data_IF_529185606319
#
_entry.id   IF_529185606319
#
_cell.length_a   1.000
_cell.length_b   1.000
_cell.length_c   1.000
_cell.angle_alpha   90.00
_cell.angle_beta   90.00
_cell.angle_gamma   90.00
#
_symmetry.space_group_name_H-M   'P 1'
#
loop_
_entity.id
_entity.type
_entity.pdbx_description
1 polymer ?
#
# COMPACT_ATOMS: atom_id res chain seq x y z
N UNK A 1 -7.79 15.06 5.90
CA UNK A 1 -7.12 13.54 5.51
C UNK A 1 -6.58 13.57 4.38
N UNK A 2 -5.29 13.16 4.54
CA UNK A 2 -4.98 12.68 3.79
C UNK A 2 -4.81 11.49 2.83
N UNK A 3 -4.39 11.33 1.29
CA UNK A 3 -4.23 9.87 0.83
C UNK A 3 -2.93 9.46 0.89
N UNK A 4 -1.77 9.07 1.22
CA UNK A 4 -0.73 8.38 0.67
C UNK A 4 -0.90 7.21 -0.45
N UNK A 5 -0.49 7.47 -2.00
CA UNK A 5 -0.11 6.51 -2.84
C UNK A 5 1.13 5.97 -3.24
N UNK A 6 1.05 4.98 -3.16
CA UNK A 6 2.42 4.15 -3.88
C UNK A 6 1.68 3.23 -4.98
N UNK A 7 2.68 2.94 -5.92
CA UNK A 7 2.56 2.29 -7.11
C UNK A 7 3.84 1.35 -7.28
N UNK A 8 3.49 0.52 -7.42
CA UNK A 8 4.86 -0.87 -7.48
C UNK A 8 4.30 -1.62 -9.26
N UNK A 9 5.26 -1.61 -9.42
CA UNK A 9 5.18 -2.58 -10.81
C UNK A 9 6.02 -4.07 -10.57
N UNK A 10 5.83 -4.78 -10.61
CA UNK A 10 6.37 -6.19 -10.14
C UNK A 10 6.42 -7.75 -11.39
N UNK A 11 8.05 -7.83 -11.81
CA UNK A 11 8.18 -8.34 -12.68
C UNK A 11 7.32 -9.41 -13.15
N UNK A 12 7.11 -9.77 -13.91
CA UNK A 12 6.08 -10.77 -14.37
C UNK A 12 6.73 -12.50 -13.91
N UNK A 13 5.65 -12.88 -13.49
CA UNK A 13 6.00 -14.05 -13.01
C UNK A 13 5.75 -14.25 -11.74
N UNK A 14 6.19 -12.95 -10.94
CA UNK A 14 6.65 -12.82 -9.82
C UNK A 14 5.31 -12.19 -8.83
N UNK A 15 4.27 -12.27 -9.27
CA UNK A 15 3.07 -11.74 -9.03
C UNK A 15 2.57 -12.38 -7.30
N UNK A 16 2.49 -13.74 -7.78
CA UNK A 16 2.19 -14.50 -6.72
C UNK A 16 2.74 -14.01 -5.22
N UNK A 17 4.22 -14.05 -5.69
CA UNK A 17 5.18 -14.05 -4.56
C UNK A 17 4.88 -12.88 -4.01
N UNK A 18 4.44 -11.60 -4.79
CA UNK A 18 4.53 -10.56 -4.57
C UNK A 18 3.01 -10.15 -3.43
N UNK A 19 1.93 -10.78 -4.12
CA UNK A 19 0.97 -11.37 -3.57
C UNK A 19 1.00 -11.68 -1.96
N UNK A 20 1.75 -13.02 -2.09
CA UNK A 20 1.96 -13.64 -0.27
C UNK A 20 2.36 -12.77 0.47
N UNK A 21 3.60 -12.11 0.31
CA UNK A 21 4.41 -11.40 0.62
C UNK A 21 3.83 -10.20 1.53
N UNK A 22 2.88 -9.63 0.79
CA UNK A 22 2.02 -8.30 0.86
C UNK A 22 1.03 -9.01 1.77
N UNK A 23 0.00 -9.82 1.49
CA UNK A 23 -0.82 -10.61 2.48
C UNK A 23 0.02 -10.82 3.81
N UNK A 24 0.72 -11.66 3.89
CA UNK A 24 2.02 -11.82 5.31
C UNK A 24 2.33 -10.67 5.88
N UNK A 25 2.40 -9.70 5.45
CA UNK A 25 3.59 -8.58 5.89
C UNK A 25 2.85 -8.14 7.42
N UNK A 26 3.66 -8.31 8.71
CA UNK A 26 3.55 -6.84 9.65
C UNK A 26 3.46 -5.88 9.34
N UNK A 27 2.01 -5.52 9.73
CA UNK A 27 1.70 -4.04 9.03
C UNK A 27 1.67 -3.31 10.69
N UNK A 28 2.33 -1.96 10.46
CA UNK A 28 2.52 -0.92 11.72
C UNK A 28 1.20 -0.05 11.21
N UNK A 29 0.26 0.16 10.12
CA UNK A 29 -0.36 1.10 10.26
C UNK A 29 -1.49 1.28 11.02
N UNK A 30 -2.15 -0.02 12.09
CA UNK A 30 -3.23 0.15 12.56
C UNK A 30 -2.67 0.85 14.23
N UNK A 31 -1.08 1.04 14.13
CA UNK A 31 -0.73 1.91 15.40
C UNK A 31 -0.44 3.40 15.06
N UNK A 32 -1.14 3.80 13.58
CA UNK A 32 -0.77 5.51 13.67
C UNK A 32 -2.09 6.22 14.08
N UNK A 33 -2.16 6.98 14.83
CA UNK A 33 -3.15 7.86 15.16
C UNK A 33 -3.53 8.59 14.05
N UNK A 34 -4.91 8.16 13.77
CA UNK A 34 -5.94 8.51 12.67
C UNK A 34 -5.84 7.75 11.43
N UNK A 35 -5.17 6.26 11.34
CA UNK A 35 -5.16 5.90 10.44
C UNK A 35 -6.76 5.01 10.20
N UNK A 36 -7.32 4.96 9.48
CA UNK A 36 -8.09 4.87 8.71
C UNK A 36 -8.26 3.74 7.72
N UNK A 37 -8.11 3.32 6.55
CA UNK A 37 -7.86 2.51 5.83
C UNK A 37 -6.64 2.04 5.03
N UNK A 38 -6.49 0.72 4.57
CA UNK A 38 -4.89 0.58 3.65
C UNK A 38 -6.48 -0.37 2.64
N UNK A 39 -6.04 -0.39 1.12
CA UNK A 39 -6.36 -0.98 0.25
C UNK A 39 -4.54 -1.26 -1.01
N UNK A 40 -4.34 -2.61 -1.42
CA UNK A 40 -3.72 -2.96 -2.28
C UNK A 40 -4.72 -3.38 -3.56
N UNK A 41 -4.39 -2.46 -4.69
CA UNK A 41 -5.39 -2.83 -5.55
C UNK A 41 -4.20 -3.86 -7.37
N UNK A 42 -4.89 -4.45 -7.61
CA UNK A 42 -3.73 -5.47 -8.67
C UNK A 42 -4.20 -4.56 -9.47
N UNK A 43 -3.66 -4.76 -10.49
CA UNK A 43 -3.70 -4.02 -12.32
C UNK A 43 -3.92 -5.58 -12.62
N UNK A 44 -4.96 -6.26 -13.55
CA UNK A 44 -5.28 -7.33 -14.11
C UNK A 44 -4.08 -7.75 -15.74
N UNK A 45 -3.34 -8.24 -15.91
CA UNK A 45 -2.17 -8.64 -16.65
C UNK A 45 -0.70 -7.80 -17.02
N UNK A 46 -0.74 -6.86 -16.35
CA UNK A 46 -0.06 -5.69 -16.48
C UNK A 46 1.43 -5.61 -15.53
N UNK A 47 1.06 -6.17 -14.54
CA UNK A 47 2.08 -6.80 -12.99
C UNK A 47 1.77 -5.62 -12.13
N UNK A 48 1.01 -4.15 -12.43
CA UNK A 48 1.00 -2.96 -11.55
C UNK A 48 0.71 -3.60 -10.63
N UNK A 49 0.75 -2.59 -9.46
CA UNK A 49 0.08 -2.45 -8.29
C UNK A 49 -0.04 -1.03 -7.90
N UNK A 50 -1.99 -0.63 -7.09
CA UNK A 50 -1.42 1.07 -6.53
C UNK A 50 -1.80 0.44 -4.83
N UNK A 51 -1.54 1.31 -4.31
CA UNK A 51 -1.63 0.82 -2.68
C UNK A 51 -2.40 2.63 -2.41
N UNK A 52 -3.76 2.59 -1.66
CA UNK A 52 -4.30 3.48 -0.91
C UNK A 52 -4.01 3.27 0.66
N UNK A 53 -3.90 4.39 1.56
CA UNK A 53 -3.64 5.14 2.69
C UNK A 53 -4.64 5.79 2.91
N UNK A 54 -5.34 6.20 3.81
CA UNK A 54 -5.87 6.98 4.70
C UNK A 54 -5.21 7.47 5.64
N UNK A 55 -5.12 8.82 5.75
CA UNK A 55 -4.19 9.20 7.29
C UNK A 55 -4.70 10.49 7.43
N UNK A 56 -4.58 10.79 9.01
CA UNK A 56 -4.46 12.24 9.30
C UNK A 56 -3.87 13.23 8.46
N UNK A 57 -4.57 14.64 7.98
CA UNK A 57 -3.80 15.45 7.48
C UNK A 57 -1.93 15.75 7.54
N UNK A 58 -1.44 15.18 8.79
CA UNK A 58 -0.21 15.37 9.63
C UNK A 58 0.97 14.58 9.32
N UNK A 59 1.22 13.91 8.94
CA UNK A 59 1.79 12.74 8.80
C UNK A 59 2.93 13.12 7.08
N UNK A 60 3.23 14.34 6.54
CA UNK A 60 3.73 14.18 6.08
C UNK A 60 5.13 16.23 5.50
N UNK A 61 4.82 16.99 6.45
CA UNK A 61 5.19 18.15 6.65
C UNK A 61 6.65 18.74 7.34
N UNK A 62 7.52 17.46 7.62
CA UNK A 62 8.70 17.73 8.30
C UNK A 62 9.76 16.68 7.91
N UNK A 63 10.22 17.33 6.52
CA UNK A 63 11.48 16.93 5.95
C UNK A 63 11.49 18.15 4.92
#
# INVERSE_FOLDING_TARGET
MSIAMNRFRVSAGREADFDRTWRERKSYLGGVPGFAQFALLRDEGSGEYVSHTHLPLAIGRDR
#
